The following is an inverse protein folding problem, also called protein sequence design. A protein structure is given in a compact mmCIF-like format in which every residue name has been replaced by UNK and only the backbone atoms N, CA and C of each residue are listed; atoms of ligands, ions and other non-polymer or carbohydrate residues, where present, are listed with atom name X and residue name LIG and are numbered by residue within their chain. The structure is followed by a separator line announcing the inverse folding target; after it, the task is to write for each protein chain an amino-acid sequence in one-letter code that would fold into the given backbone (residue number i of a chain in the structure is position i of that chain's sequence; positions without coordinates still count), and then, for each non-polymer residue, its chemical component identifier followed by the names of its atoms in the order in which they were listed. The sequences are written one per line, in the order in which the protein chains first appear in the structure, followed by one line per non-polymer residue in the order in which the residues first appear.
data_IF_395407137642
#
_entry.id   IF_395407137642
#
_cell.length_a   1.000
_cell.length_b   1.000
_cell.length_c   1.000
_cell.angle_alpha   90.00
_cell.angle_beta   90.00
_cell.angle_gamma   90.00
#
_symmetry.space_group_name_H-M   'P 1'
#
loop_
_entity.id
_entity.type
_entity.pdbx_description
1 polymer ?
#
# COMPACT_ATOMS: atom_id res chain seq x y z
N UNK A 1 -19.59 -5.59 -15.16
CA UNK A 1 -18.97 -4.32 -14.36
C UNK A 1 -18.20 -5.35 -13.12
N UNK A 2 -17.94 -6.93 -13.36
CA UNK A 2 -16.74 -8.23 -12.69
C UNK A 2 -15.43 -8.00 -13.80
N UNK A 3 -15.17 -7.32 -14.79
CA UNK A 3 -14.05 -7.57 -15.56
C UNK A 3 -12.97 -6.36 -14.63
N UNK A 4 -13.73 -5.36 -14.06
CA UNK A 4 -13.32 -3.76 -13.72
C UNK A 4 -11.99 -4.26 -12.69
N UNK A 5 -13.09 -5.09 -11.94
CA UNK A 5 -11.70 -5.06 -10.04
C UNK A 5 -10.76 -6.21 -10.37
N UNK A 6 -11.20 -7.30 -11.47
CA UNK A 6 -10.17 -8.19 -11.69
C UNK A 6 -8.92 -7.38 -12.54
N UNK A 7 -9.35 -6.79 -13.63
CA UNK A 7 -8.44 -6.47 -14.68
C UNK A 7 -7.42 -5.07 -13.64
N UNK A 8 -8.30 -4.41 -12.87
CA UNK A 8 -7.06 -3.62 -11.91
C UNK A 8 -6.35 -4.02 -11.09
N UNK A 9 -6.35 -5.32 -11.06
CA UNK A 9 -5.30 -5.88 -9.65
C UNK A 9 -4.43 -7.11 -10.66
N UNK A 10 -4.68 -7.31 -11.72
CA UNK A 10 -3.79 -8.05 -12.45
C UNK A 10 -3.21 -6.91 -13.71
N UNK A 11 -3.79 -6.13 -13.68
CA UNK A 11 -3.03 -4.93 -14.35
C UNK A 11 -2.13 -4.36 -14.03
N UNK A 12 -1.44 -4.50 -12.88
CA UNK A 12 -0.55 -3.60 -11.63
C UNK A 12 0.45 -5.00 -12.02
N UNK A 13 0.33 -6.47 -12.07
CA UNK A 13 1.26 -7.62 -12.51
C UNK A 13 1.93 -7.32 -13.63
N UNK A 14 1.36 -6.90 -14.72
CA UNK A 14 1.43 -7.18 -16.33
C UNK A 14 2.31 -6.19 -17.12
N UNK A 15 1.86 -5.19 -15.96
CA UNK A 15 2.52 -3.62 -17.14
C UNK A 15 3.00 -2.87 -16.43
N UNK A 16 4.27 -3.31 -16.04
CA UNK A 16 5.62 -2.16 -15.94
C UNK A 16 5.48 -0.93 -16.96
N UNK A 17 5.26 -1.03 -17.92
CA UNK A 17 5.01 0.12 -19.04
C UNK A 17 3.81 0.92 -19.02
N UNK A 18 2.71 0.93 -18.01
CA UNK A 18 2.17 1.94 -18.03
C UNK A 18 1.89 2.95 -17.23
N UNK A 19 3.04 2.99 -16.24
CA UNK A 19 3.30 3.96 -15.21
C UNK A 19 3.60 5.30 -16.28
N UNK A 20 3.86 5.26 -17.56
CA UNK A 20 4.94 6.35 -18.10
C UNK A 20 3.41 7.01 -19.06
N UNK A 21 2.20 6.66 -18.86
CA UNK A 21 1.40 7.61 -20.49
C UNK A 21 0.08 7.79 -19.98
N UNK A 22 -0.38 7.30 -18.41
CA UNK A 22 -1.39 8.11 -18.37
C UNK A 22 -1.51 9.03 -17.00
N UNK A 23 -1.20 10.18 -17.31
CA UNK A 23 -1.30 11.59 -15.89
C UNK A 23 -2.95 11.92 -15.52
N UNK A 24 -3.42 11.11 -16.28
CA UNK A 24 -5.08 11.40 -15.65
C UNK A 24 -5.74 10.17 -14.68
N UNK A 25 -5.06 8.93 -14.44
CA UNK A 25 -5.35 8.00 -13.63
C UNK A 25 -4.88 7.82 -12.65
N UNK A 26 -5.53 8.19 -11.83
CA UNK A 26 -5.11 7.90 -10.19
C UNK A 26 -4.29 7.15 -9.48
N UNK A 27 -3.49 6.60 -9.48
CA UNK A 27 -2.20 5.63 -8.59
C UNK A 27 -3.37 4.32 -8.86
N UNK A 28 -2.61 3.25 -9.42
CA UNK A 28 -2.90 1.98 -9.94
C UNK A 28 -2.89 1.36 -8.06
N UNK A 29 -4.59 0.19 -8.59
CA UNK A 29 -4.58 -0.50 -6.90
C UNK A 29 -3.83 -1.66 -6.46
N UNK A 30 -3.08 -1.90 -7.28
CA UNK A 30 -2.46 -3.74 -6.91
C UNK A 30 -1.00 -3.34 -6.19
N UNK A 31 -0.15 -2.30 -6.73
CA UNK A 31 0.69 -2.04 -5.85
C UNK A 31 0.30 -1.41 -4.53
N UNK A 32 -0.07 -0.50 -4.78
CA UNK A 32 -0.87 0.83 -3.82
C UNK A 32 -1.58 -0.15 -2.82
N UNK A 33 -1.75 -1.59 -2.69
CA UNK A 33 -2.21 -1.87 -1.46
C UNK A 33 -1.13 -2.32 -0.70
N UNK A 34 0.25 -2.82 -0.72
CA UNK A 34 1.72 -2.83 -0.20
C UNK A 34 2.13 -1.94 0.09
N UNK A 35 2.04 -0.32 -0.41
CA UNK A 35 2.56 0.83 -0.50
C UNK A 35 1.86 1.43 0.53
N UNK A 36 0.00 1.34 0.82
CA UNK A 36 -0.74 1.64 1.80
C UNK A 36 -0.51 1.11 3.36
N UNK A 37 -0.32 -0.15 3.16
CA UNK A 37 0.13 -1.20 4.50
C UNK A 37 1.23 -0.57 4.85
N UNK A 38 2.43 -0.53 4.04
CA UNK A 38 3.40 0.15 4.38
C UNK A 38 3.61 1.40 5.06
N UNK A 39 2.59 2.17 4.62
CA UNK A 39 2.92 3.53 4.98
C UNK A 39 1.61 3.68 6.89
N UNK A 40 1.22 2.38 6.45
CA UNK A 40 0.00 2.25 7.56
C UNK A 40 1.14 1.58 8.86
N UNK A 41 2.23 1.53 8.69
CA UNK A 41 3.24 0.54 9.44
C UNK A 41 4.36 0.90 9.31
N UNK A 42 4.55 2.56 9.09
CA UNK A 42 6.27 3.12 8.80
C UNK A 42 7.20 2.33 9.63
N UNK A 43 8.13 1.90 9.30
CA UNK A 43 9.50 1.40 10.22
C UNK A 43 10.56 2.86 9.90
N UNK A 44 10.51 4.29 10.95
CA UNK A 44 11.94 4.65 10.56
C UNK A 44 12.90 4.36 10.28
N UNK A 45 13.25 5.15 9.41
CA UNK A 45 14.51 4.79 8.47
C UNK A 45 14.71 3.69 7.96
N UNK A 46 13.28 3.15 8.01
CA UNK A 46 13.68 2.02 6.50
C UNK A 46 12.74 1.73 5.36
N UNK A 47 13.61 0.98 4.39
CA UNK A 47 13.29 0.79 3.09
C UNK A 47 12.52 -0.04 2.59
N UNK A 48 11.30 -0.15 2.39
CA UNK A 48 10.63 -1.63 2.16
C UNK A 48 10.93 -1.22 0.20
N UNK A 49 11.52 -2.87 -0.07
CA UNK A 49 10.91 -2.57 -1.42
C UNK A 49 9.86 -3.78 -2.09
N UNK A 50 9.18 -3.27 -3.17
CA UNK A 50 7.96 -3.62 -3.55
C UNK A 50 8.20 -4.80 -4.75
N UNK A 51 7.84 -6.16 -4.82
CA UNK A 51 7.90 -6.81 -5.78
C UNK A 51 6.78 -7.74 -6.40
N UNK A 52 6.64 -7.71 -7.57
CA UNK A 52 5.65 -8.98 -8.13
C UNK A 52 5.47 -9.99 -7.84
N UNK A 53 4.82 -10.83 -8.57
CA UNK A 53 4.54 -12.43 -8.50
C UNK A 53 5.94 -13.19 -8.98
N UNK A 54 6.33 -12.46 -9.73
CA UNK A 54 7.19 -12.78 -10.47
C UNK A 54 8.83 -12.64 -9.89
N UNK A 55 8.72 -12.01 -8.67
CA UNK A 55 10.12 -11.08 -8.04
C UNK A 55 10.84 -9.80 -8.88
N UNK A 56 10.21 -9.53 -9.72
CA UNK A 56 10.68 -8.27 -10.70
C UNK A 56 10.10 -6.77 -9.21
N UNK A 57 11.50 -5.99 -8.98
CA UNK A 57 11.32 -4.85 -8.61
C UNK A 57 10.10 -3.75 -9.02
N UNK A 58 8.97 -3.50 -8.25
CA UNK A 58 7.98 -2.57 -8.81
C UNK A 58 8.46 -1.35 -8.25
N UNK A 59 8.88 -0.95 -7.46
CA UNK A 59 9.55 0.43 -6.84
C UNK A 59 9.51 0.35 -5.11
N UNK A 60 10.18 0.95 -4.75
CA UNK A 60 10.52 1.25 -3.09
C UNK A 60 9.80 2.14 -2.04
N UNK A 61 9.31 2.17 -0.98
CA UNK A 61 8.91 3.06 -0.14
C UNK A 61 10.27 3.24 1.26
N UNK A 62 10.39 4.61 1.53
CA UNK A 62 11.09 5.12 2.07
C UNK A 62 11.18 5.66 3.62
N UNK A 63 10.74 5.49 4.38
CA UNK A 63 10.49 6.14 5.60
C UNK A 63 11.48 7.37 6.47
N UNK A 64 10.72 8.55 6.32
CA UNK A 64 11.75 9.63 6.84
C UNK A 64 11.00 10.12 8.33
N UNK A 65 11.81 9.54 9.43
CA UNK A 65 11.35 10.15 10.24
C UNK A 65 10.36 8.72 10.99
N UNK A 66 9.28 9.06 11.98
CA UNK A 66 8.68 8.23 12.00
C UNK A 66 7.10 8.14 11.19
N UNK A 67 6.59 9.06 10.35
CA UNK A 67 5.31 9.92 10.05
C UNK A 67 5.68 9.95 8.34
N UNK A 68 6.91 10.18 7.70
CA UNK A 68 6.25 10.45 6.66
C UNK A 68 6.97 9.25 5.50
N UNK A 69 6.63 8.75 4.13
CA UNK A 69 6.55 7.70 3.60
C UNK A 69 6.61 8.05 2.07
N UNK A 70 8.09 8.05 1.43
CA UNK A 70 7.87 8.43 -0.18
C UNK A 70 8.15 7.24 -0.67
N UNK A 71 7.02 7.05 -1.84
CA UNK A 71 7.29 5.73 -3.11
C UNK A 71 8.07 6.63 -4.28
N UNK A 72 8.55 5.24 -4.75
CA UNK A 72 9.37 5.38 -5.93
C UNK A 72 9.09 4.33 -6.92
N UNK A 73 8.86 4.60 -8.21
CA UNK A 73 9.27 3.59 -9.25
C UNK A 73 10.04 2.93 -9.14
N UNK A 74 10.71 1.70 -9.97
CA UNK A 74 11.54 0.89 -10.12
C UNK A 74 12.56 2.05 -11.00
N UNK A 75 12.52 3.18 -11.30
CA UNK A 75 13.49 3.55 -11.95
C UNK A 75 14.15 5.02 -11.26
N UNK A 76 13.14 4.97 -9.59
CA UNK A 76 14.08 5.63 -8.58
C UNK A 76 13.27 6.91 -8.49
N UNK A 77 11.76 7.37 -9.67
CA UNK A 77 11.38 7.92 -9.62
C UNK A 77 10.35 8.47 -8.69
N UNK A 78 10.18 9.75 -8.02
CA UNK A 78 8.75 9.78 -6.59
C UNK A 78 7.56 9.63 -7.50
N UNK A 79 6.81 8.63 -6.71
CA UNK A 79 5.50 8.47 -7.69
C UNK A 79 4.42 9.01 -6.55
N UNK A 80 4.85 9.40 -5.01
CA UNK A 80 3.95 9.90 -4.31
C UNK A 80 4.60 9.81 -3.12
N UNK A 81 3.91 10.22 -1.66
CA UNK A 81 4.22 10.35 -0.62
C UNK A 81 2.73 9.89 0.62
N UNK A 82 3.11 9.50 1.79
CA UNK A 82 2.11 9.28 2.21
C UNK A 82 2.66 9.47 3.59
N UNK A 83 1.70 10.68 4.64
CA UNK A 83 2.16 11.41 5.56
C UNK A 83 0.97 10.63 6.96
N UNK A 84 1.64 10.56 7.87
CA UNK A 84 0.90 9.81 9.09
C UNK A 84 0.18 11.21 9.89
N UNK A 85 -0.95 11.53 10.64
CA UNK A 85 -1.76 12.94 11.21
C UNK A 85 -2.70 11.67 12.28
N UNK A 86 -2.25 11.57 13.33
CA UNK A 86 -3.22 10.59 14.74
C UNK A 86 -3.04 9.25 13.65
N UNK A 87 -4.64 9.13 13.84
CA UNK A 87 -5.29 8.11 12.73
C UNK A 87 -5.47 7.87 11.64
N UNK A 88 -5.13 8.85 10.67
CA UNK A 88 -5.56 9.33 9.34
C UNK A 88 -3.90 9.33 8.53
N UNK A 89 -3.61 8.58 7.64
CA UNK A 89 -2.99 9.37 6.81
C UNK A 89 -3.75 9.77 5.51
N UNK A 90 -2.38 10.87 5.08
CA UNK A 90 -2.49 11.14 3.77
C UNK A 90 -1.73 10.89 2.87
N UNK A 91 -2.09 10.23 1.91
CA UNK A 91 -1.72 9.82 0.49
C UNK A 91 -1.84 11.35 -0.92
N UNK A 92 -0.61 11.33 -0.88
CA UNK A 92 -0.53 12.24 -2.14
C UNK A 92 0.09 11.78 -3.56
N UNK A 93 0.23 12.63 -4.80
CA UNK A 93 0.32 11.94 -5.35
C UNK A 93 1.89 12.95 -5.63
N UNK A 94 2.35 12.29 -7.51
CA UNK A 94 4.09 13.17 -7.19
C UNK A 94 3.73 14.84 -7.61
N UNK A 95 2.87 15.19 -7.67
CA UNK A 95 2.90 16.53 -7.85
C UNK A 95 2.29 17.21 -6.08
N UNK A 96 2.67 16.21 -5.35
CA UNK A 96 1.81 17.14 -4.01
C UNK A 96 0.07 16.81 -3.74
N UNK A 97 -0.97 16.66 -4.62
CA UNK A 97 -2.26 16.62 -4.63
C UNK A 97 -2.06 15.66 -4.05
N UNK A 98 -3.31 16.43 -2.39
CA UNK A 98 -3.93 14.68 -1.99
C UNK A 98 -5.11 14.04 -3.00
N UNK A 99 -4.61 12.58 -2.85
CA UNK A 99 -5.14 11.48 -3.88
C UNK A 99 -6.30 10.77 -2.69
N UNK A 100 -5.56 9.83 -1.67
CA UNK A 100 -6.50 9.16 -0.76
C UNK A 100 -6.35 9.53 0.35
N UNK A 101 -7.03 9.36 1.80
CA UNK A 101 -7.20 9.26 2.58
C UNK A 101 -7.37 8.10 3.14
N UNK A 102 -6.57 7.37 4.77
CA UNK A 102 -6.52 6.03 5.33
C UNK A 102 -7.18 6.52 7.36
N UNK A 103 -8.23 5.81 7.20
CA UNK A 103 -8.46 6.53 8.72
C UNK A 103 -8.64 4.85 9.25
N UNK A 104 -7.74 4.62 10.26
CA UNK A 104 -7.88 3.66 11.09
C UNK A 104 -8.82 4.22 12.40
N UNK A 105 -9.93 3.06 12.79
CA UNK A 105 -10.58 3.12 13.43
C UNK A 105 -10.25 1.78 14.87
N UNK A 106 -10.66 2.11 15.87
CA UNK A 106 -9.79 0.45 16.78
C UNK A 106 -9.26 -0.27 16.66
N UNK A 107 -8.26 0.27 16.21
CA UNK A 107 -6.72 -0.13 15.94
C UNK A 107 -6.88 -1.13 14.57
N UNK A 108 -8.07 -2.01 14.52
CA UNK A 108 -8.14 -2.81 13.54
C UNK A 108 -8.69 -2.51 11.96
N UNK A 109 -9.52 -1.73 11.78
CA UNK A 109 -10.46 -1.68 10.76
C UNK A 109 -9.90 -0.20 10.14
N UNK A 110 -9.20 -0.14 8.84
CA UNK A 110 -8.41 0.89 8.16
C UNK A 110 -9.46 1.33 6.77
N UNK A 111 -10.15 2.85 6.67
CA UNK A 111 -11.20 2.97 5.39
C UNK A 111 -10.39 3.97 5.02
N UNK A 112 -10.13 3.44 3.71
CA UNK A 112 -9.72 4.30 2.25
C UNK A 112 -10.62 5.40 1.46
N UNK A 113 -10.37 6.73 1.98
CA UNK A 113 -11.09 7.39 0.77
C UNK A 113 -10.68 8.48 -0.81
N UNK A 114 -11.44 8.20 -1.74
CA UNK A 114 -10.67 9.17 -2.28
C UNK A 114 -10.48 10.77 -2.20
N UNK A 115 -10.49 11.62 -3.45
CA UNK A 115 -10.43 13.02 -2.59
C UNK A 115 -11.32 13.79 -2.32
N UNK A 116 -12.13 13.27 -3.34
CA UNK A 116 -13.61 13.76 -2.59
C UNK A 116 -14.32 12.78 -1.79
N UNK A 117 -13.92 12.38 -0.73
CA UNK A 117 -13.98 12.17 0.85
C UNK A 117 -15.30 10.04 0.34
N UNK A 118 -15.59 10.07 -0.79
CA UNK A 118 -16.06 8.21 -1.29
C UNK A 118 -15.30 7.38 -0.59
N UNK A 119 -15.81 6.53 -0.13
CA UNK A 119 -15.30 5.42 0.45
C UNK A 119 -14.68 4.26 -0.70
N UNK A 120 -14.01 4.13 -0.92
CA UNK A 120 -13.61 2.81 -1.80
C UNK A 120 -12.97 1.51 -1.32
N UNK A 121 -12.65 1.45 -0.71
CA UNK A 121 -12.19 0.00 0.60
C UNK A 121 -12.08 -0.11 2.12
N UNK A 122 -11.90 -0.92 2.43
CA UNK A 122 -11.88 -1.34 3.73
C UNK A 122 -10.60 -2.23 3.72
N UNK A 123 -9.80 -2.02 4.52
CA UNK A 123 -9.15 -2.95 5.14
C UNK A 123 -8.91 -3.38 7.05
N UNK A 124 -9.17 -4.58 7.01
CA UNK A 124 -9.83 -5.33 8.73
C UNK A 124 -8.38 -5.96 8.76
N UNK A 125 -7.80 -5.65 9.93
CA UNK A 125 -7.01 -6.91 10.49
C UNK A 125 -7.69 -7.63 11.18
N UNK A 126 -7.41 -9.04 11.34
CA UNK A 126 -7.23 -10.24 11.65
C UNK A 126 -6.01 -11.09 12.42
N UNK A 127 -5.66 -11.21 13.65
CA UNK A 127 -4.40 -11.33 13.76
C UNK A 127 -3.34 -11.28 12.77
N UNK A 128 -2.61 -11.71 12.19
CA UNK A 128 -1.52 -11.61 11.56
C UNK A 128 -1.66 -10.98 9.89
N UNK A 129 -2.91 -11.39 10.15
CA UNK A 129 -3.57 -11.26 8.43
C UNK A 129 -4.73 -9.90 8.11
N UNK A 130 -4.13 -9.61 7.27
CA UNK A 130 -5.63 -7.68 6.69
C UNK A 130 -5.74 -8.20 5.23
N UNK A 131 -7.48 -8.25 5.43
CA UNK A 131 -8.31 -8.13 4.23
C UNK A 131 -8.73 -6.86 3.71
N UNK A 132 -8.41 -7.24 2.46
CA UNK A 132 -8.73 -5.61 2.20
C UNK A 132 -10.76 -6.30 1.28
N UNK A 133 -11.15 -4.89 1.44
CA UNK A 133 -12.85 -4.99 0.72
C UNK A 133 -13.05 -3.94 -0.38
N UNK A 134 -13.66 -3.89 -1.22
CA UNK A 134 -14.53 -2.89 -2.24
C UNK A 134 -15.06 -1.95 -1.35
N UNK A 135 -15.76 -0.70 -1.96
CA UNK A 135 -16.67 -0.27 -1.65
C UNK A 135 -17.85 -0.87 -1.42
N UNK A 136 -18.38 -2.01 -2.18
CA UNK A 136 -19.36 -2.75 -2.40
C UNK A 136 -19.47 -3.93 -0.74
N UNK A 137 -18.13 -4.01 -0.35
CA UNK A 137 -18.41 -4.96 0.58
C UNK A 137 -17.41 -6.11 0.66
N UNK A 138 -16.69 -6.09 -0.69
CA UNK A 138 -16.58 -7.71 -1.56
C UNK A 138 -14.71 -7.93 -1.20
N UNK A 139 -14.46 -9.07 -0.91
CA UNK A 139 -13.09 -9.29 -0.45
C UNK A 139 -12.19 -8.84 -1.87
N UNK A 140 -11.16 -8.06 -1.85
CA UNK A 140 -10.26 -7.95 -2.97
C UNK A 140 -9.12 -8.74 -3.24
N UNK A 141 -8.68 -8.85 -1.79
CA UNK A 141 -7.25 -9.48 -1.40
C UNK A 141 -7.09 -9.98 -0.48
N UNK A 142 -5.75 -10.41 0.51
CA UNK A 142 -5.01 -10.15 1.51
C UNK A 142 -3.83 -9.61 1.60
N UNK A 143 -2.78 -9.43 2.42
CA UNK A 143 -2.02 -9.30 2.73
C UNK A 143 -1.51 -10.31 4.59
N UNK A 144 -0.58 -10.69 4.14
CA UNK A 144 0.14 -11.43 5.26
C UNK A 144 1.57 -10.93 5.71
N UNK A 145 1.41 -10.37 6.30
CA UNK A 145 2.89 -10.00 6.93
C UNK A 145 3.67 -11.05 7.77
N UNK A 146 5.07 -11.16 7.48
CA UNK A 146 5.73 -12.17 8.49
C UNK A 146 7.40 -11.37 8.94
N UNK A 147 7.35 -11.18 10.00
CA UNK A 147 8.35 -10.26 10.23
C UNK A 147 9.04 -8.96 8.85
N UNK A 148 9.96 -9.40 8.72
CA UNK A 148 10.33 -7.95 7.95
C UNK A 148 9.61 -7.52 6.09
N UNK A 149 8.75 -8.94 6.23
CA UNK A 149 8.34 -9.09 4.70
C UNK A 149 6.94 -8.81 4.77
N UNK A 150 6.18 -8.67 3.88
CA UNK A 150 4.83 -8.98 3.67
C UNK A 150 4.31 -9.54 2.39
N UNK A 151 3.33 -10.85 2.01
CA UNK A 151 2.88 -11.12 1.07
C UNK A 151 1.41 -10.68 0.48
N UNK A 152 1.40 -10.45 -0.60
CA UNK A 152 -0.15 -9.72 -1.05
C UNK A 152 -0.41 -11.51 -1.67
N UNK A 153 -1.94 -11.57 -1.50
CA UNK A 153 -2.98 -12.08 -2.36
C UNK A 153 -3.76 -11.43 -2.87
N UNK A 154 -4.51 -12.05 -4.31
CA UNK A 154 -5.49 -11.28 -4.69
C UNK A 154 -7.03 -12.61 -3.88
N UNK A 155 -8.02 -11.93 -4.50
CA UNK A 155 -9.25 -12.86 -4.16
C UNK A 155 -9.63 -14.13 -3.95
N UNK A 156 -8.76 -14.83 -4.94
CA UNK A 156 -8.59 -16.37 -5.38
C UNK A 156 -7.41 -16.77 -4.63
N UNK A 157 -6.65 -16.20 -3.33
CA UNK A 157 -5.89 -16.59 -2.91
C UNK A 157 -4.30 -16.78 -3.68
N UNK A 158 -4.46 -16.17 -4.75
CA UNK A 158 -3.17 -16.11 -6.02
C UNK A 158 -2.00 -15.05 -5.40
N UNK A 159 -1.12 -15.31 -5.14
CA UNK A 159 0.38 -14.65 -5.13
C UNK A 159 -0.23 -13.28 -5.88
N UNK A 160 0.26 -12.35 -5.54
CA UNK A 160 0.28 -10.96 -6.60
C UNK A 160 1.61 -10.16 -6.05
N UNK A 161 2.22 -10.30 -4.93
CA UNK A 161 3.17 -9.73 -4.78
C UNK A 161 3.75 -9.52 -3.84
N UNK A 162 4.94 -8.90 -2.94
CA UNK A 162 5.89 -9.00 -1.56
C UNK A 162 6.53 -7.81 -1.33
N UNK A 163 6.38 -7.48 -0.09
CA UNK A 163 7.04 -6.71 0.58
C UNK A 163 8.27 -7.03 1.34
N UNK A 164 9.61 -6.01 1.42
CA UNK A 164 10.41 -6.64 2.28
C UNK A 164 11.11 -5.39 2.93
N UNK A 165 10.94 -5.03 3.75
CA UNK A 165 11.90 -4.04 4.51
C UNK A 165 13.24 -3.99 5.07
N UNK A 166 13.63 -3.21 4.80
CA UNK A 166 15.45 -3.39 5.10
C UNK A 166 15.66 -2.26 6.09
N UNK A 167 16.85 -1.87 6.77
CA UNK A 167 16.88 -0.97 7.91
C UNK A 167 15.91 -0.53 8.68
N UNK A 168 15.71 -0.26 9.55
CA UNK A 168 15.08 0.99 10.52
C UNK A 168 15.05 -0.13 12.50
N UNK A 169 15.80 0.83 12.66
CA UNK A 169 16.38 1.28 13.77
C UNK A 169 15.03 0.42 14.93
N UNK A 170 14.51 -0.46 15.23
CA UNK A 170 13.63 -1.02 16.13
C UNK A 170 13.76 -0.16 17.42
N UNK A 171 12.80 0.74 17.68
CA UNK A 171 12.78 0.67 19.27
C UNK A 171 13.64 0.03 20.09
N UNK A 172 14.58 0.30 20.99
CA UNK A 172 15.23 -0.70 21.90
C UNK A 172 13.67 -0.91 23.18
N UNK A 173 13.50 -2.57 23.62
CA UNK A 173 12.37 -2.29 24.25
C UNK A 173 12.53 -2.05 25.56
N UNK A 174 11.92 -0.98 26.11
CA UNK A 174 11.82 -0.43 26.85
C UNK A 174 12.01 -1.37 28.01
N UNK A 175 13.04 -1.27 28.79
CA UNK A 175 13.28 -2.37 29.84
C UNK A 175 12.09 -1.75 31.19
N UNK A 176 11.80 -2.58 31.42
CA UNK A 176 10.86 -2.52 32.82
C UNK A 176 11.26 -2.93 33.73
#
# INVERSE_FOLDING_TARGET
MKQIAIALLSLAVTTGLLFAADTKKTAVPGTDDLSRYVAAKPTPGGQTTLRDASGRTLGTASTVGSRTTTFRDSGGRTTGSATIQGNQTIFRDASGRKVWTATTSGGQTTTYRDAAGRTQRTASQSGSSITFRDAAGRTTGTVQPSGSSATARDASGRTIGTASTTGGKQPAAAKR
#
